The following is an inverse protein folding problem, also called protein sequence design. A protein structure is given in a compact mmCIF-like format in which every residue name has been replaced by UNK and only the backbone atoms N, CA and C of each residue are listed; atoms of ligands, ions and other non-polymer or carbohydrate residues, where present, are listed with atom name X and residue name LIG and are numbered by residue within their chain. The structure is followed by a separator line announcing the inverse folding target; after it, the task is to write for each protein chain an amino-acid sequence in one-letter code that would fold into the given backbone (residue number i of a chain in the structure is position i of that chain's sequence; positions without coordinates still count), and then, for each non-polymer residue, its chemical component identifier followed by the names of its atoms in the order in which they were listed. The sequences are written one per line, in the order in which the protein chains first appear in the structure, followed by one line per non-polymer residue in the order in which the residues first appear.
data_IF_757507328479
#
_entry.id   IF_757507328479
#
_cell.length_a   1.000
_cell.length_b   1.000
_cell.length_c   1.000
_cell.angle_alpha   90.00
_cell.angle_beta   90.00
_cell.angle_gamma   90.00
#
_symmetry.space_group_name_H-M   'P 1'
#
loop_
_entity.id
_entity.type
_entity.pdbx_description
1 polymer ?
#
# COMPACT_ATOMS: atom_id res chain seq x y z
N UNK A 1 68.78 15.71 28.82
CA UNK A 1 67.81 15.14 28.92
C UNK A 1 67.31 14.48 27.79
N UNK A 2 68.12 13.91 26.81
CA UNK A 2 68.13 12.89 26.49
C UNK A 2 66.98 12.40 25.91
N UNK A 3 66.25 12.36 24.99
CA UNK A 3 66.64 11.41 23.53
C UNK A 3 65.91 9.93 23.76
N UNK A 4 64.99 9.04 22.74
CA UNK A 4 64.95 8.84 21.31
C UNK A 4 63.31 8.54 20.90
N UNK A 5 62.93 8.64 19.89
CA UNK A 5 62.72 8.49 18.55
C UNK A 5 62.94 7.05 18.09
N UNK A 6 62.13 6.57 17.12
CA UNK A 6 62.62 5.48 15.92
C UNK A 6 61.79 4.12 16.63
N UNK A 7 61.99 3.32 15.49
CA UNK A 7 60.85 3.17 14.51
C UNK A 7 61.43 1.64 13.94
N UNK A 8 60.70 1.14 13.08
CA UNK A 8 61.02 0.07 12.08
C UNK A 8 61.23 -1.03 12.71
N UNK A 9 60.63 -2.72 11.75
CA UNK A 9 61.00 -3.46 10.60
C UNK A 9 60.57 -4.26 11.13
N UNK A 10 59.67 -5.60 10.29
CA UNK A 10 59.93 -6.42 9.28
C UNK A 10 60.49 -7.62 9.78
N UNK A 11 60.50 -8.81 9.28
CA UNK A 11 60.16 -9.41 7.72
C UNK A 11 59.48 -11.14 8.09
N UNK A 12 58.82 -11.42 7.23
CA UNK A 12 58.84 -12.77 6.26
C UNK A 12 58.64 -13.75 7.15
N UNK A 13 58.14 -14.94 6.63
CA UNK A 13 57.61 -15.47 5.17
C UNK A 13 56.37 -16.44 5.01
N UNK A 14 56.38 -16.77 3.76
CA UNK A 14 56.44 -17.43 2.45
C UNK A 14 56.08 -18.84 2.68
N UNK A 15 54.85 -19.30 2.10
CA UNK A 15 54.93 -20.04 0.93
C UNK A 15 53.67 -20.17 0.39
N UNK A 16 53.49 -19.97 -1.18
CA UNK A 16 53.54 -20.71 -2.49
C UNK A 16 53.04 -21.94 -2.28
N UNK A 17 52.36 -22.85 -3.13
CA UNK A 17 51.82 -22.53 -4.91
C UNK A 17 50.54 -23.67 -5.19
N UNK A 18 49.56 -23.74 -5.77
CA UNK A 18 49.74 -24.35 -7.22
C UNK A 18 48.31 -23.59 -8.43
N UNK A 19 48.87 -23.11 -9.30
CA UNK A 19 48.46 -22.71 -9.81
C UNK A 19 47.75 -24.32 -11.21
N UNK A 20 45.94 -23.67 -11.34
CA UNK A 20 46.06 -24.92 -12.51
C UNK A 20 45.57 -23.83 -13.64
N UNK A 21 46.55 -24.34 -14.92
CA UNK A 21 45.92 -23.70 -16.53
C UNK A 21 45.40 -24.63 -16.90
N UNK A 22 44.36 -23.79 -17.54
CA UNK A 22 43.56 -24.65 -18.88
C UNK A 22 43.91 -23.96 -20.57
N UNK A 23 44.03 -25.43 -21.05
CA UNK A 23 44.79 -24.68 -22.54
C UNK A 23 43.15 -24.17 -23.64
N UNK A 24 43.49 -23.65 -24.04
CA UNK A 24 42.78 -22.62 -25.04
C UNK A 24 43.01 -23.65 -26.61
N UNK A 25 42.28 -24.13 -27.29
CA UNK A 25 41.87 -24.19 -28.70
C UNK A 25 40.61 -24.23 -29.49
N UNK A 26 40.61 -22.77 -30.52
CA UNK A 26 39.22 -22.77 -31.21
C UNK A 26 40.03 -23.68 -32.72
N UNK A 27 39.06 -23.86 -32.55
CA UNK A 27 38.38 -24.54 -34.31
C UNK A 27 37.04 -25.01 -35.30
N UNK A 28 36.43 -24.26 -35.76
CA UNK A 28 35.52 -24.58 -36.49
C UNK A 28 35.14 -25.50 -37.22
N UNK A 29 33.82 -25.95 -37.15
CA UNK A 29 33.82 -27.29 -38.44
C UNK A 29 32.23 -27.25 -38.71
N UNK A 30 31.87 -26.49 -40.29
CA UNK A 30 30.81 -26.47 -40.75
C UNK A 30 30.10 -28.04 -41.05
N UNK A 31 29.10 -27.66 -40.67
CA UNK A 31 27.58 -28.69 -41.81
C UNK A 31 26.94 -29.98 -41.15
N UNK A 32 25.60 -30.46 -41.51
CA UNK A 32 24.69 -31.22 -41.90
C UNK A 32 24.44 -31.98 -40.22
N UNK A 33 23.38 -31.69 -40.08
CA UNK A 33 21.94 -32.75 -39.58
C UNK A 33 20.67 -31.99 -39.58
N UNK A 34 20.52 -31.92 -41.13
CA UNK A 34 18.93 -31.89 -41.15
C UNK A 34 18.27 -33.55 -41.34
N UNK A 35 17.57 -34.02 -39.85
CA UNK A 35 16.22 -35.10 -40.69
C UNK A 35 15.76 -35.14 -39.10
N UNK A 36 14.21 -34.67 -38.72
CA UNK A 36 13.19 -35.58 -38.49
C UNK A 36 13.56 -36.25 -37.06
N UNK A 37 13.14 -35.44 -35.90
CA UNK A 37 12.26 -35.91 -34.94
C UNK A 37 11.15 -34.86 -34.72
N UNK A 38 9.47 -35.23 -35.66
CA UNK A 38 8.19 -35.06 -35.39
C UNK A 38 7.87 -35.73 -33.53
N UNK A 39 7.74 -34.48 -32.57
CA UNK A 39 6.87 -34.61 -31.81
C UNK A 39 6.53 -33.72 -31.17
N UNK A 40 4.96 -33.04 -31.05
CA UNK A 40 4.56 -32.32 -30.15
C UNK A 40 5.33 -31.38 -29.29
N UNK A 41 5.01 -29.68 -30.09
CA UNK A 41 5.04 -28.65 -28.90
C UNK A 41 3.16 -29.18 -28.31
N UNK A 42 3.16 -29.08 -27.48
CA UNK A 42 1.81 -28.50 -27.15
C UNK A 42 1.69 -26.93 -27.08
N UNK A 43 0.41 -26.83 -28.42
CA UNK A 43 -0.31 -25.60 -28.32
C UNK A 43 0.02 -24.53 -26.85
N UNK A 44 1.08 -23.91 -27.17
CA UNK A 44 1.43 -22.58 -26.42
C UNK A 44 0.63 -21.76 -26.71
N UNK A 45 -0.75 -21.77 -25.90
CA UNK A 45 -1.84 -20.32 -25.78
C UNK A 45 -1.24 -19.48 -25.95
N UNK A 46 -1.20 -19.25 -27.38
CA UNK A 46 -1.33 -17.71 -27.63
C UNK A 46 -2.31 -17.02 -27.45
N UNK A 47 -1.80 -16.54 -26.01
CA UNK A 47 -3.25 -15.35 -25.66
C UNK A 47 -3.07 -14.60 -26.63
N UNK A 48 -4.50 -14.86 -27.48
CA UNK A 48 -4.98 -13.46 -28.56
C UNK A 48 -4.65 -12.18 -28.13
N UNK A 49 -3.68 -11.79 -28.57
CA UNK A 49 -3.24 -9.82 -28.22
C UNK A 49 -4.56 -9.46 -28.83
N UNK A 50 -5.49 -9.74 -28.81
CA UNK A 50 -6.99 -8.52 -29.02
C UNK A 50 -6.57 -7.43 -28.48
N UNK A 51 -6.14 -6.96 -29.65
CA UNK A 51 -5.65 -5.45 -29.31
C UNK A 51 -7.21 -4.50 -29.97
N UNK A 52 -7.29 -4.07 -28.72
CA UNK A 52 -8.43 -3.19 -28.74
C UNK A 52 -9.11 -3.10 -27.04
N UNK A 53 -8.66 -1.55 -26.80
CA UNK A 53 -9.87 -1.67 -25.36
C UNK A 53 -10.77 -2.31 -24.92
N UNK A 54 -10.18 -3.48 -24.31
CA UNK A 54 -10.97 -4.02 -23.29
C UNK A 54 -11.29 -3.97 -21.71
N UNK A 55 -12.47 -3.27 -22.33
CA UNK A 55 -13.84 -2.54 -20.43
C UNK A 55 -12.84 -3.39 -19.39
N UNK A 56 -12.88 -2.43 -18.39
CA UNK A 56 -12.70 -3.26 -16.96
C UNK A 56 -13.60 -5.01 -17.17
N UNK A 57 -13.10 -5.91 -16.87
CA UNK A 57 -13.66 -7.11 -16.60
C UNK A 57 -15.09 -7.32 -15.78
N UNK A 58 -16.15 -7.75 -16.33
CA UNK A 58 -17.11 -7.79 -15.69
C UNK A 58 -17.57 -8.08 -14.13
N UNK A 59 -16.25 -8.87 -13.77
CA UNK A 59 -15.90 -9.57 -12.58
C UNK A 59 -15.70 -8.40 -11.52
N UNK A 60 -15.27 -7.31 -11.44
CA UNK A 60 -14.88 -6.25 -10.99
C UNK A 60 -16.08 -5.62 -10.23
N UNK A 61 -17.22 -5.67 -11.36
CA UNK A 61 -18.51 -4.68 -11.09
C UNK A 61 -18.93 -6.16 -9.84
N UNK A 62 -19.09 -7.01 -10.28
CA UNK A 62 -19.92 -8.47 -8.79
C UNK A 62 -18.92 -8.00 -7.42
N UNK A 63 -17.86 -7.91 -7.75
CA UNK A 63 -16.78 -7.92 -6.43
C UNK A 63 -16.98 -6.50 -5.85
N UNK A 64 -17.31 -5.67 -6.34
CA UNK A 64 -17.80 -3.79 -6.21
C UNK A 64 -19.15 -3.92 -5.22
N UNK A 65 -20.21 -4.71 -5.94
CA UNK A 65 -21.47 -4.95 -5.21
C UNK A 65 -21.05 -5.78 -3.81
N UNK A 66 -20.04 -7.14 -3.78
CA UNK A 66 -20.35 -7.58 -2.52
C UNK A 66 -19.14 -7.06 -1.46
N UNK A 67 -18.67 -6.35 -2.09
CA UNK A 67 -17.85 -5.27 -1.20
C UNK A 67 -18.56 -4.26 -0.51
N UNK A 68 -19.62 -3.81 -1.33
CA UNK A 68 -20.34 -3.17 -0.99
C UNK A 68 -21.05 -3.76 0.47
N UNK A 69 -22.10 -4.68 0.30
CA UNK A 69 -22.44 -5.21 1.30
C UNK A 69 -21.84 -5.63 2.51
N UNK A 70 -20.46 -5.59 2.85
CA UNK A 70 -19.20 -5.46 3.76
C UNK A 70 -18.89 -4.28 4.42
N UNK A 71 -19.12 -3.28 3.23
CA UNK A 71 -17.88 -2.30 3.64
C UNK A 71 -19.02 -1.16 4.29
N UNK A 72 -20.24 -1.02 3.57
CA UNK A 72 -21.86 0.05 4.10
C UNK A 72 -22.22 -0.37 5.43
N UNK A 73 -22.30 -0.06 6.18
CA UNK A 73 -23.16 -0.10 7.26
C UNK A 73 -24.42 0.21 7.41
N UNK A 74 -25.37 -0.47 8.01
CA UNK A 74 -26.76 -0.39 8.10
C UNK A 74 -27.41 1.55 8.68
N UNK A 75 -25.93 1.91 9.32
CA UNK A 75 -26.01 3.39 9.51
C UNK A 75 -25.99 4.25 8.70
N UNK A 76 -25.40 3.63 7.04
CA UNK A 76 -24.96 4.54 6.17
C UNK A 76 -23.20 4.87 6.34
N UNK A 77 -22.95 4.66 7.48
CA UNK A 77 -21.08 4.83 7.33
C UNK A 77 -20.32 3.63 7.24
N UNK A 78 -19.21 3.84 7.02
CA UNK A 78 -18.56 2.81 6.76
C UNK A 78 -18.08 1.79 7.81
N UNK A 79 -18.06 0.29 7.77
CA UNK A 79 -17.39 -0.67 8.86
C UNK A 79 -15.95 -0.81 9.29
N UNK A 80 -15.69 -1.16 10.28
CA UNK A 80 -14.54 -1.94 10.45
C UNK A 80 -14.14 -2.78 9.24
N UNK A 81 -14.30 -3.54 8.59
CA UNK A 81 -14.17 -3.65 7.39
C UNK A 81 -13.19 -2.97 6.25
N UNK A 82 -14.06 -1.83 5.89
CA UNK A 82 -13.57 -0.95 4.77
C UNK A 82 -12.75 -0.08 5.29
N UNK A 83 -12.56 0.06 6.92
CA UNK A 83 -11.12 0.82 7.43
C UNK A 83 -9.90 -0.15 7.40
N UNK A 84 -10.22 -1.09 7.89
CA UNK A 84 -9.47 -2.28 7.84
C UNK A 84 -8.46 -2.59 6.21
N UNK A 85 -9.74 -2.11 5.03
CA UNK A 85 -8.99 -2.57 4.01
C UNK A 85 -7.90 -1.27 3.35
N UNK A 86 -8.63 -0.15 3.78
CA UNK A 86 -8.04 1.00 3.39
C UNK A 86 -6.35 0.95 4.14
N UNK A 87 -6.14 0.56 5.12
CA UNK A 87 -5.25 0.04 5.36
C UNK A 87 -4.13 -0.90 4.94
N UNK A 88 -5.12 -1.92 4.61
CA UNK A 88 -4.31 -3.29 4.22
C UNK A 88 -3.95 -2.11 3.03
N UNK A 89 -4.70 -1.96 1.97
CA UNK A 89 -3.95 -1.44 1.31
C UNK A 89 -2.99 -0.56 0.84
N UNK A 90 -2.60 0.46 2.25
CA UNK A 90 -1.84 0.64 2.50
C UNK A 90 -0.40 -0.13 3.06
N UNK A 91 -0.38 -0.91 3.54
CA UNK A 91 0.37 -2.08 4.24
C UNK A 91 0.96 -2.72 3.40
N UNK A 92 0.41 -3.49 2.03
CA UNK A 92 0.71 -4.00 0.81
C UNK A 92 1.70 -3.44 0.38
N UNK A 93 1.19 -2.07 -0.36
CA UNK A 93 1.72 -1.36 -0.75
C UNK A 93 3.16 -0.69 -0.88
N UNK A 94 3.03 -0.36 0.81
CA UNK A 94 3.82 0.68 1.62
C UNK A 94 5.18 0.42 1.97
N UNK A 95 5.62 -1.26 2.16
CA UNK A 95 6.83 -1.89 2.06
C UNK A 95 7.62 -1.19 0.74
N UNK A 96 8.14 -0.42 0.41
CA UNK A 96 8.44 -0.41 -1.20
C UNK A 96 9.79 1.25 -0.58
N UNK A 97 10.82 1.31 -1.57
CA UNK A 97 11.90 2.46 -1.65
C UNK A 97 12.29 2.42 -2.74
N UNK A 98 12.68 3.70 -3.99
CA UNK A 98 13.44 3.80 -4.97
C UNK A 98 14.55 3.79 -4.82
N UNK A 99 15.21 3.87 -3.64
CA UNK A 99 16.31 4.22 -2.98
C UNK A 99 17.05 3.06 -2.90
N UNK A 100 16.39 1.59 -2.54
CA UNK A 100 17.21 0.57 -2.20
C UNK A 100 16.97 -0.79 -3.09
N UNK A 101 18.16 -0.61 -3.46
CA UNK A 101 18.02 -2.04 -4.24
C UNK A 101 17.93 -3.34 -4.15
N UNK A 102 16.48 -3.53 -4.02
CA UNK A 102 16.45 -4.79 -3.95
C UNK A 102 16.42 -6.11 -4.80
N UNK A 103 16.96 -7.21 -4.23
CA UNK A 103 17.00 -8.01 -5.77
C UNK A 103 15.45 -8.88 -5.76
N UNK A 104 15.73 -9.34 -7.06
CA UNK A 104 14.28 -9.97 -7.33
C UNK A 104 14.53 -11.34 -6.91
N UNK A 105 13.18 -11.22 -6.17
CA UNK A 105 11.87 -11.27 -6.52
C UNK A 105 11.43 -9.75 -5.45
N UNK A 106 12.30 -9.68 -4.86
CA UNK A 106 11.52 -8.88 -3.21
C UNK A 106 11.67 -7.26 -3.32
N UNK A 107 10.89 -7.13 -4.37
CA UNK A 107 11.06 -5.17 -4.39
C UNK A 107 9.80 -4.88 -3.24
N UNK A 108 8.87 -5.54 -2.80
CA UNK A 108 7.95 -4.92 -2.06
C UNK A 108 6.88 -3.98 -2.87
N UNK A 109 6.10 -3.68 -2.94
CA UNK A 109 4.80 -2.44 -3.36
C UNK A 109 3.60 -3.89 -3.85
N UNK A 110 2.86 -3.05 -4.45
CA UNK A 110 1.28 -3.54 -4.61
C UNK A 110 1.41 -4.49 -5.41
N UNK A 111 2.09 -5.67 -4.49
CA UNK A 111 1.96 -7.34 -4.95
C UNK A 111 1.46 -8.08 -4.69
N UNK A 112 0.26 -8.26 -3.71
CA UNK A 112 -0.42 -8.85 -3.04
C UNK A 112 0.22 -9.86 -1.57
N UNK A 113 1.58 -9.75 -1.44
CA UNK A 113 2.35 -10.15 -0.77
C UNK A 113 1.88 -10.40 1.25
N UNK A 114 1.28 -9.45 1.14
CA UNK A 114 0.60 -9.13 2.56
C UNK A 114 -0.67 -9.90 2.48
N UNK A 115 -1.28 -10.15 1.63
CA UNK A 115 -2.31 -11.27 1.59
C UNK A 115 -1.49 -12.54 1.49
N UNK A 116 -0.61 -13.02 0.78
CA UNK A 116 -0.55 -14.34 0.22
C UNK A 116 0.58 -14.85 1.20
N UNK A 117 1.61 -14.22 1.69
CA UNK A 117 2.72 -14.84 2.74
C UNK A 117 2.09 -14.39 4.34
N UNK A 118 1.91 -15.51 5.38
CA UNK A 118 1.83 -15.35 6.74
C UNK A 118 2.62 -15.14 7.38
N UNK A 119 4.34 -14.93 6.97
CA UNK A 119 5.19 -14.21 7.59
C UNK A 119 4.84 -12.40 7.90
N UNK A 120 4.80 -12.14 6.67
CA UNK A 120 4.89 -10.90 6.52
C UNK A 120 3.07 -10.21 7.51
N UNK A 121 2.18 -10.82 7.11
CA UNK A 121 1.02 -10.59 8.38
C UNK A 121 1.48 -10.57 9.81
N UNK A 122 2.08 -11.44 9.69
CA UNK A 122 2.48 -11.47 11.48
C UNK A 122 3.58 -10.57 12.26
N UNK A 123 4.38 -9.70 11.38
CA UNK A 123 5.07 -8.57 11.52
C UNK A 123 3.94 -7.56 12.43
N UNK A 124 5.14 -6.93 13.56
CA UNK A 124 4.77 -6.12 14.57
C UNK A 124 3.65 -5.03 14.06
N UNK A 125 3.86 -4.73 12.70
CA UNK A 125 3.59 -3.32 11.87
C UNK A 125 2.43 -3.83 11.82
N UNK A 126 2.07 -4.80 10.92
CA UNK A 126 0.37 -5.24 11.10
C UNK A 126 -0.16 -5.83 11.90
N UNK A 127 0.13 -5.64 12.81
CA UNK A 127 -0.71 -5.93 14.55
C UNK A 127 -2.31 -5.26 13.91
N UNK A 128 -3.29 -6.48 13.97
CA UNK A 128 -4.51 -6.00 13.97
C UNK A 128 -5.34 -6.10 12.51
N UNK A 129 -4.32 -6.30 11.76
CA UNK A 129 -5.02 -6.80 10.46
C UNK A 129 -5.16 -8.31 10.10
N UNK A 130 -4.57 -9.47 10.83
CA UNK A 130 -4.85 -10.67 10.82
C UNK A 130 -6.40 -11.52 10.61
N UNK A 131 -7.27 -10.59 11.23
CA UNK A 131 -8.87 -11.21 11.11
C UNK A 131 -9.68 -10.56 9.74
N UNK A 132 -9.16 -9.41 9.25
CA UNK A 132 -9.17 -8.56 7.78
C UNK A 132 -8.68 -9.71 6.84
N UNK A 133 -7.69 -10.45 7.04
CA UNK A 133 -6.54 -11.06 6.13
C UNK A 133 -7.37 -12.15 6.30
N UNK A 134 -7.68 -12.39 6.95
CA UNK A 134 -8.31 -14.46 7.07
C UNK A 134 -10.04 -13.67 5.94
N UNK A 135 -10.59 -13.03 6.03
CA UNK A 135 -11.87 -12.73 5.82
C UNK A 135 -11.47 -12.12 4.27
N UNK A 136 -10.82 -11.40 3.75
CA UNK A 136 -10.17 -10.93 2.75
C UNK A 136 -9.38 -12.14 1.82
N UNK A 137 -8.94 -13.47 2.16
CA UNK A 137 -8.47 -14.64 1.97
C UNK A 137 -9.42 -15.59 1.67
N UNK A 138 -10.67 -15.24 2.25
CA UNK A 138 -12.22 -15.88 1.78
C UNK A 138 -12.94 -15.64 0.11
N UNK A 139 -12.63 -14.41 0.57
CA UNK A 139 -13.27 -13.69 -0.83
C UNK A 139 -12.45 -13.72 -2.20
N UNK A 140 -10.76 -13.94 -2.27
CA UNK A 140 -9.70 -14.14 -2.57
C UNK A 140 -9.86 -15.64 -3.40
N UNK A 141 -10.17 -16.31 -2.23
CA UNK A 141 -10.17 -17.72 -2.76
C UNK A 141 -11.65 -18.14 -3.74
N UNK A 142 -12.74 -17.22 -3.17
CA UNK A 142 -13.89 -17.26 -4.35
C UNK A 142 -13.76 -16.53 -5.44
N UNK A 143 -13.02 -15.36 -5.88
CA UNK A 143 -13.32 -14.38 -6.77
C UNK A 143 -11.96 -15.20 -7.82
N UNK A 144 -11.21 -15.99 -7.58
CA UNK A 144 -9.71 -16.42 -8.07
C UNK A 144 -10.32 -17.32 -8.80
N UNK A 145 -10.87 -18.72 -8.30
CA UNK A 145 -11.70 -19.53 -8.69
C UNK A 145 -12.86 -19.06 -9.78
N UNK A 146 -13.19 -17.98 -9.89
CA UNK A 146 -14.75 -17.82 -10.46
C UNK A 146 -13.74 -17.13 -11.68
N UNK A 147 -12.78 -16.29 -11.31
CA UNK A 147 -12.27 -15.34 -12.85
C UNK A 147 -11.13 -14.91 -12.74
N UNK A 148 -10.03 -15.61 -12.02
CA UNK A 148 -8.68 -15.51 -11.60
C UNK A 148 -8.00 -14.11 -11.66
N UNK A 149 -9.50 -13.86 -10.12
CA UNK A 149 -8.62 -12.11 -9.75
C UNK A 149 -7.42 -12.62 -9.12
N UNK A 150 -6.63 -11.58 -8.97
CA UNK A 150 -5.39 -11.67 -8.67
C UNK A 150 -5.48 -11.15 -6.96
N UNK A 151 -4.42 -11.50 -6.29
CA UNK A 151 -4.55 -11.06 -5.14
C UNK A 151 -4.47 -9.65 -4.89
N UNK A 152 -3.56 -8.53 -4.98
CA UNK A 152 -2.27 -7.66 -5.64
C UNK A 152 -3.75 -6.80 -5.85
N UNK A 153 -4.36 -6.95 -7.32
CA UNK A 153 -5.52 -6.56 -7.76
C UNK A 153 -6.95 -6.48 -6.91
N UNK A 154 -7.22 -6.88 -5.91
CA UNK A 154 -8.59 -7.55 -4.70
C UNK A 154 -7.75 -6.34 -3.42
N UNK A 155 -6.70 -6.38 -3.25
CA UNK A 155 -5.84 -5.68 -2.22
C UNK A 155 -6.55 -4.07 -2.63
N UNK A 156 -5.83 -3.71 -3.42
CA UNK A 156 -6.02 -2.11 -4.08
C UNK A 156 -6.71 -1.86 -4.11
N UNK A 157 -8.16 -2.74 -4.64
CA UNK A 157 -9.33 -2.87 -5.34
C UNK A 157 -10.25 -2.47 -4.11
N UNK A 158 -9.72 -3.26 -3.40
CA UNK A 158 -10.96 -2.91 -1.74
C UNK A 158 -10.47 -1.94 -1.40
N UNK A 159 -9.46 -1.07 -1.01
CA UNK A 159 -8.96 -0.34 -0.69
C UNK A 159 -9.86 1.11 -1.03
N UNK A 160 -9.36 1.20 -2.72
CA UNK A 160 -10.35 1.91 -3.08
C UNK A 160 -11.83 1.91 -2.92
N UNK A 161 -12.10 1.06 -3.30
CA UNK A 161 -13.67 0.76 -3.11
C UNK A 161 -14.09 0.89 -1.32
N UNK A 162 -13.12 0.93 -0.53
CA UNK A 162 -13.69 0.96 0.75
C UNK A 162 -13.79 2.46 1.04
N UNK A 163 -12.92 3.70 0.38
CA UNK A 163 -12.47 5.24 0.61
C UNK A 163 -13.87 5.35 -0.35
N UNK A 164 -14.13 5.09 -1.05
CA UNK A 164 -15.81 5.64 -1.92
C UNK A 164 -17.00 5.26 -1.17
N UNK A 165 -16.30 4.16 -0.73
CA UNK A 165 -17.91 3.53 0.44
C UNK A 165 -18.35 4.30 2.01
N UNK A 166 -17.06 5.14 2.57
CA UNK A 166 -17.16 6.09 3.29
C UNK A 166 -18.00 7.58 2.68
N UNK A 167 -18.39 7.57 3.46
CA UNK A 167 -19.47 9.61 3.34
C UNK A 167 -18.52 10.17 3.10
N UNK A 168 -18.35 10.86 2.09
CA UNK A 168 -17.42 11.40 1.70
C UNK A 168 -16.37 11.42 0.79
N UNK A 169 -16.23 10.01 0.80
CA UNK A 169 -15.23 9.46 -0.06
C UNK A 169 -14.88 10.06 -1.74
N UNK A 170 -13.29 10.01 -2.15
CA UNK A 170 -12.71 10.45 -3.15
C UNK A 170 -13.45 9.65 -3.72
N UNK A 171 -13.46 9.51 -5.30
CA UNK A 171 -13.25 8.51 -5.96
C UNK A 171 -11.99 8.10 -6.39
N UNK A 172 -10.62 7.20 -6.36
CA UNK A 172 -9.42 6.98 -6.33
C UNK A 172 -9.33 5.84 -7.89
N UNK A 173 -8.60 6.39 -8.83
CA UNK A 173 -8.36 5.96 -10.24
C UNK A 173 -7.73 4.56 -9.60
N UNK A 174 -8.74 3.92 -10.15
CA UNK A 174 -8.62 2.08 -9.74
C UNK A 174 -8.08 1.11 -10.82
N UNK A 175 -6.94 0.65 -10.72
CA UNK A 175 -6.54 -0.07 -11.84
C UNK A 175 -6.13 -1.40 -12.22
N UNK A 176 -6.08 -2.64 -12.52
CA UNK A 176 -5.86 -3.96 -12.52
C UNK A 176 -5.31 -4.28 -13.66
N UNK A 177 -4.38 -5.51 -13.11
CA UNK A 177 -3.60 -6.17 -13.80
C UNK A 177 -1.82 -6.05 -13.07
N UNK A 178 -2.10 -6.49 -12.11
CA UNK A 178 -0.72 -6.64 -10.81
C UNK A 178 -0.42 -8.23 -10.80
N UNK A 179 0.79 -8.56 -10.98
CA UNK A 179 1.42 -9.85 -10.81
C UNK A 179 1.44 -10.00 -9.17
N UNK A 180 1.02 -10.80 -8.95
CA UNK A 180 0.63 -11.46 -7.78
C UNK A 180 2.24 -11.88 -7.21
N UNK A 181 2.22 -11.70 -5.80
CA UNK A 181 4.01 -12.89 -5.22
C UNK A 181 3.48 -13.29 -3.95
N UNK A 182 4.17 -13.92 -3.35
CA UNK A 182 4.19 -14.54 -1.78
C UNK A 182 5.45 -14.14 -1.40
N UNK A 183 6.32 -13.53 -2.16
CA UNK A 183 7.51 -12.99 -1.35
C UNK A 183 7.43 -12.50 -0.65
N UNK A 184 7.78 -12.39 0.51
CA UNK A 184 7.54 -11.47 1.75
C UNK A 184 8.61 -9.53 1.39
N UNK A 185 7.77 -9.07 1.74
CA UNK A 185 8.20 -7.57 1.90
C UNK A 185 9.20 -7.28 2.31
N UNK A 186 10.09 -6.25 1.95
CA UNK A 186 11.27 -5.70 3.05
C UNK A 186 11.14 -5.48 4.07
N UNK A 187 11.61 -5.05 5.71
CA UNK A 187 10.95 -4.95 6.59
C UNK A 187 11.70 -3.29 6.67
N UNK A 188 11.14 -2.44 7.64
CA UNK A 188 11.27 -1.17 7.94
C UNK A 188 10.72 -0.24 7.06
N UNK A 189 9.94 -0.21 5.95
CA UNK A 189 9.48 0.08 4.86
C UNK A 189 8.26 1.00 5.43
N UNK A 190 7.54 0.45 6.77
CA UNK A 190 5.91 0.79 6.93
C UNK A 190 6.54 1.97 7.97
N UNK A 191 5.80 3.37 8.55
CA UNK A 191 5.69 4.39 9.61
C UNK A 191 5.47 3.21 11.07
N UNK A 192 6.18 3.95 11.62
CA UNK A 192 6.04 3.64 12.87
C UNK A 192 4.97 5.05 13.58
N UNK A 193 4.19 4.22 14.21
CA UNK A 193 3.01 5.20 15.03
C UNK A 193 3.65 5.99 16.35
N UNK A 194 4.54 5.17 17.03
CA UNK A 194 5.38 5.46 18.18
C UNK A 194 6.60 5.28 18.01
N UNK A 195 7.56 6.19 19.28
CA UNK A 195 8.64 5.60 19.56
C UNK A 195 9.52 6.70 18.76
N UNK A 196 11.29 6.39 18.37
CA UNK A 196 12.10 7.36 17.64
C UNK A 196 12.00 7.81 16.60
N UNK A 197 10.93 6.24 15.99
CA UNK A 197 11.29 6.13 14.76
C UNK A 197 9.83 6.99 14.08
N UNK A 198 9.22 7.76 14.92
CA UNK A 198 7.86 8.41 14.45
C UNK A 198 8.12 9.98 14.50
N UNK A 199 9.49 10.21 14.43
CA UNK A 199 9.56 11.41 14.34
C UNK A 199 9.66 12.13 12.67
N UNK A 200 9.15 13.74 12.79
CA UNK A 200 8.80 14.08 11.26
C UNK A 200 9.70 13.77 10.33
N UNK A 201 11.14 14.15 10.19
CA UNK A 201 11.88 14.05 9.51
C UNK A 201 12.38 12.58 9.25
N UNK A 202 11.93 11.70 9.77
CA UNK A 202 12.23 9.91 9.83
C UNK A 202 10.82 9.57 8.43
N UNK A 203 9.65 10.03 8.80
CA UNK A 203 8.74 9.57 8.55
C UNK A 203 8.60 10.26 6.97
N UNK A 204 8.75 11.92 7.07
CA UNK A 204 8.91 12.39 5.49
C UNK A 204 10.13 12.13 4.96
N UNK A 205 11.13 11.25 5.58
CA UNK A 205 12.09 10.98 4.68
C UNK A 205 11.61 9.04 3.84
N UNK A 206 10.66 8.95 4.99
CA UNK A 206 10.89 7.39 4.21
C UNK A 206 9.54 7.41 3.52
N UNK A 207 8.87 8.39 2.88
CA UNK A 207 7.62 8.88 2.19
C UNK A 207 8.57 9.49 1.10
N UNK A 208 9.36 10.09 1.01
CA UNK A 208 9.97 10.79 -0.02
C UNK A 208 11.17 9.75 -1.19
N UNK A 209 11.15 8.55 0.10
CA UNK A 209 11.74 7.39 -0.64
C UNK A 209 11.13 6.78 -1.52
N UNK A 210 9.72 6.95 -1.71
CA UNK A 210 8.91 6.54 -2.00
C UNK A 210 8.15 7.18 -3.18
N UNK A 211 8.79 8.24 -3.64
CA UNK A 211 8.20 9.59 -4.57
C UNK A 211 7.24 10.40 -3.72
N UNK A 212 6.77 10.11 -3.04
CA UNK A 212 5.67 11.41 -2.07
C UNK A 212 6.55 12.49 -1.82
N UNK A 213 5.85 13.63 -1.81
CA UNK A 213 5.88 14.79 -1.29
C UNK A 213 5.60 14.95 -0.28
N UNK A 214 5.88 16.44 0.55
CA UNK A 214 5.11 16.54 2.10
C UNK A 214 4.04 16.52 1.84
N UNK A 215 3.18 17.42 1.15
CA UNK A 215 1.73 17.42 0.93
C UNK A 215 1.01 15.55 0.69
N UNK A 216 1.76 14.99 -0.35
CA UNK A 216 1.35 13.47 -0.49
C UNK A 216 1.16 12.87 0.77
N UNK A 217 2.13 12.99 1.75
CA UNK A 217 2.79 12.23 2.96
C UNK A 217 1.73 13.37 3.95
N UNK A 218 1.01 14.73 3.96
CA UNK A 218 -0.13 15.07 4.47
C UNK A 218 -1.25 14.80 4.15
N UNK A 219 -1.69 14.13 2.85
CA UNK A 219 -2.80 14.16 2.27
C UNK A 219 -3.33 12.06 2.50
N UNK A 220 -1.90 11.48 2.65
CA UNK A 220 -2.50 9.91 2.71
C UNK A 220 -3.05 9.81 4.50
N UNK A 221 -2.24 10.50 4.89
CA UNK A 221 -2.10 10.64 6.63
C UNK A 221 -3.75 10.80 6.82
N UNK A 222 -4.37 11.56 6.31
CA UNK A 222 -5.79 11.86 6.63
C UNK A 222 -6.65 10.68 6.21
N UNK A 223 -6.41 9.98 6.18
CA UNK A 223 -7.21 8.40 5.82
C UNK A 223 -7.32 7.98 7.83
N UNK A 224 -6.54 8.86 8.40
CA UNK A 224 -6.85 8.39 10.06
C UNK A 224 -8.66 9.25 10.65
N UNK A 225 -9.04 9.83 9.52
CA UNK A 225 -10.41 10.17 9.31
C UNK A 225 -11.45 9.07 9.53
N UNK A 226 -10.91 8.08 8.89
CA UNK A 226 -11.50 6.41 9.21
C UNK A 226 -10.66 5.59 9.49
N UNK A 227 -10.48 5.94 10.51
CA UNK A 227 -9.38 4.42 11.78
C UNK A 227 -10.06 4.27 13.00
N UNK A 228 -9.68 3.24 13.56
CA UNK A 228 -9.82 2.96 14.85
C UNK A 228 -8.29 2.37 15.24
N UNK A 229 -7.94 2.17 15.94
CA UNK A 229 -6.36 1.31 17.11
C UNK A 229 -6.99 -0.05 17.57
N UNK A 230 -6.64 -0.67 17.60
CA UNK A 230 -6.39 -1.76 18.30
C UNK A 230 -5.68 -2.91 18.79
N UNK A 231 -4.17 -2.22 18.79
CA UNK A 231 -3.22 -3.15 19.55
C UNK A 231 -1.72 -2.32 19.94
N UNK A 232 -2.81 -0.74 20.43
CA UNK A 232 -1.83 0.43 20.77
C UNK A 232 -2.08 0.71 22.64
N UNK A 233 -2.86 -0.06 23.03
CA UNK A 233 -2.78 -0.33 24.49
C UNK A 233 -1.62 0.22 25.18
N UNK A 234 -0.36 -0.23 25.14
CA UNK A 234 0.52 -0.03 26.03
C UNK A 234 0.80 1.28 25.52
N UNK A 235 0.40 2.12 24.40
CA UNK A 235 0.71 3.60 23.88
C UNK A 235 -0.34 4.42 24.24
N UNK A 236 -1.00 3.82 25.30
CA UNK A 236 -2.66 4.71 26.34
C UNK A 236 -3.94 5.32 25.21
N UNK A 237 -3.90 3.99 23.98
CA UNK A 237 -4.79 3.96 23.16
C UNK A 237 -5.95 2.78 23.57
N UNK A 238 -7.14 2.67 24.24
CA UNK A 238 -7.70 1.67 24.06
C UNK A 238 -7.65 0.60 22.70
N UNK A 239 -8.12 -0.49 22.99
CA UNK A 239 -8.90 -1.02 21.95
C UNK A 239 -10.52 -0.08 21.08
N UNK A 240 -10.40 -0.32 19.73
CA UNK A 240 -11.24 0.16 19.03
C UNK A 240 -11.40 1.99 19.36
N UNK A 241 -10.02 2.21 19.77
CA UNK A 241 -9.87 4.09 19.82
C UNK A 241 -9.90 4.91 18.40
N UNK A 242 -10.46 5.79 18.34
CA UNK A 242 -10.94 6.84 16.98
C UNK A 242 -9.68 7.72 17.37
N UNK A 243 -9.55 8.17 16.18
CA UNK A 243 -8.80 9.04 16.01
C UNK A 243 -9.48 10.68 15.50
N UNK A 244 -10.15 10.33 15.18
CA UNK A 244 -11.15 11.68 15.30
C UNK A 244 -12.89 11.59 15.60
N UNK A 245 -13.71 12.08 15.54
CA UNK A 245 -14.80 11.70 16.54
C UNK A 245 -16.05 11.58 15.63
N UNK A 246 -15.44 10.92 14.49
CA UNK A 246 -16.46 10.47 12.82
C UNK A 246 -15.29 9.64 12.38
N UNK A 247 -15.35 8.45 12.71
CA UNK A 247 -14.44 7.27 12.40
C UNK A 247 -14.98 6.60 11.02
N UNK A 248 -16.31 6.54 10.67
CA UNK A 248 -17.04 6.44 9.78
C UNK A 248 -17.90 6.97 8.53
N UNK A 249 -16.95 8.28 8.86
CA UNK A 249 -16.95 9.03 7.27
C UNK A 249 -15.79 9.88 6.84
N UNK A 250 -15.21 10.41 5.53
CA UNK A 250 -14.28 10.43 5.09
C UNK A 250 -14.60 12.17 4.90
N UNK A 251 -14.07 12.62 6.48
CA UNK A 251 -14.27 14.23 6.54
C UNK A 251 -12.91 14.70 6.92
N UNK A 252 -12.71 15.46 7.16
CA UNK A 252 -11.61 16.46 7.90
C UNK A 252 -11.28 17.09 9.13
N UNK A 253 -12.11 16.24 9.73
CA UNK A 253 -12.53 16.85 11.34
C UNK A 253 -11.06 16.18 11.77
N UNK A 254 -10.58 15.12 11.37
CA UNK A 254 -9.15 14.74 11.76
C UNK A 254 -7.99 15.92 11.64
N UNK A 255 -8.09 16.28 10.66
CA UNK A 255 -7.11 17.44 10.65
C UNK A 255 -7.04 18.91 11.74
N UNK A 256 -8.36 18.90 12.47
CA UNK A 256 -8.65 20.12 13.64
C UNK A 256 -8.22 19.17 14.78
N UNK A 257 -8.41 17.96 14.74
CA UNK A 257 -8.77 17.33 15.92
C UNK A 257 -7.44 16.62 16.20
N UNK A 258 -6.37 16.39 15.64
CA UNK A 258 -5.13 16.06 15.92
C UNK A 258 -4.55 17.28 17.02
N UNK A 259 -4.78 18.70 16.91
CA UNK A 259 -4.30 19.63 17.52
C UNK A 259 -5.52 20.10 18.98
N UNK A 260 -6.38 19.82 18.34
CA UNK A 260 -7.05 19.63 19.44
C UNK A 260 -8.64 18.65 19.78
N UNK A 261 -8.14 17.21 20.07
CA UNK A 261 -8.67 16.47 20.29
C UNK A 261 -9.95 16.42 21.32
N UNK A 262 -11.47 16.23 20.48
CA UNK A 262 -12.72 15.76 21.86
C UNK A 262 -12.09 14.76 22.53
N UNK A 263 -13.22 14.47 23.71
CA UNK A 263 -13.58 14.06 24.40
C UNK A 263 -13.48 12.28 23.64
N UNK A 264 -12.93 11.25 23.62
CA UNK A 264 -12.92 9.96 23.32
C UNK A 264 -11.92 9.51 21.84
N UNK A 265 -11.35 10.80 21.42
CA UNK A 265 -10.48 10.49 19.95
C UNK A 265 -9.05 10.09 21.09
N UNK A 266 -8.49 9.80 20.23
CA UNK A 266 -7.00 9.47 20.68
C UNK A 266 -6.10 9.83 19.12
N UNK A 267 -4.59 9.57 19.72
CA UNK A 267 -3.84 10.54 18.44
C UNK A 267 -2.38 9.36 19.02
N UNK A 268 -2.28 8.83 17.74
CA UNK A 268 -0.72 8.42 17.20
C UNK A 268 0.54 9.25 17.51
N UNK A 269 1.73 9.18 18.01
CA UNK A 269 2.72 9.76 18.25
C UNK A 269 3.45 10.42 17.00
N UNK A 270 2.91 9.74 15.63
CA UNK A 270 3.65 10.04 14.25
C UNK A 270 2.69 11.50 13.80
N UNK A 271 1.20 11.34 14.47
CA UNK A 271 0.15 12.32 13.91
C UNK A 271 0.49 13.56 14.11
N UNK A 272 0.86 13.23 15.57
CA UNK A 272 1.13 14.86 16.39
C UNK A 272 2.82 15.30 15.63
N UNK A 273 3.83 14.58 15.41
CA UNK A 273 4.70 14.56 15.18
C UNK A 273 4.51 15.70 13.24
N UNK A 274 3.67 15.02 13.02
CA UNK A 274 3.57 15.28 11.59
C UNK A 274 2.54 16.53 11.22
N UNK A 275 1.86 16.98 12.06
CA UNK A 275 1.21 18.13 12.30
C UNK A 275 1.52 19.13 12.66
N UNK A 276 2.46 19.54 13.36
CA UNK A 276 3.28 21.10 13.54
C UNK A 276 3.69 21.73 12.79
N UNK A 277 3.00 23.06 12.70
CA UNK A 277 2.79 23.53 11.18
C UNK A 277 4.02 24.65 11.23
N UNK A 278 4.98 24.49 11.94
CA UNK A 278 6.73 25.21 11.96
C UNK A 278 7.51 23.96 10.81
N UNK A 279 6.89 22.57 10.61
CA UNK A 279 7.56 21.61 10.01
C UNK A 279 6.98 21.83 8.39
N UNK A 280 7.47 20.76 7.93
CA UNK A 280 7.05 21.03 5.60
C UNK A 280 5.83 20.22 6.16
N UNK A 281 5.41 18.93 6.33
CA UNK A 281 4.40 18.46 6.51
C UNK A 281 4.02 19.24 7.13
N UNK A 282 3.83 19.51 8.23
CA UNK A 282 3.27 20.13 9.02
C UNK A 282 1.99 21.05 8.65
N UNK A 283 2.85 22.20 7.16
CA UNK A 283 2.37 23.16 6.91
C UNK A 283 1.46 22.76 5.70
N UNK A 284 1.51 21.62 5.36
CA UNK A 284 0.35 21.43 4.13
C UNK A 284 -0.73 20.41 4.94
N UNK A 285 -0.45 19.91 6.39
CA UNK A 285 -1.53 19.67 6.99
C UNK A 285 -2.65 20.33 7.94
N UNK A 286 -1.73 21.92 7.83
CA UNK A 286 -2.97 22.60 8.42
C UNK A 286 -3.69 23.18 7.43
N UNK A 287 -2.66 22.96 6.01
CA UNK A 287 -3.31 23.20 4.69
C UNK A 287 -4.96 22.68 3.98
N UNK A 288 -5.13 21.52 5.14
CA UNK A 288 -6.17 20.71 4.80
C UNK A 288 -7.72 20.75 5.86
N UNK A 289 -7.06 22.06 6.76
CA UNK A 289 -8.23 21.94 7.74
C UNK A 289 -8.66 23.02 7.35
N UNK A 290 -10.53 22.39 7.54
CA UNK A 290 -11.35 23.30 6.47
C UNK A 290 -11.55 23.45 5.43
N UNK A 291 -11.07 21.92 4.84
CA UNK A 291 -10.60 22.02 2.91
C UNK A 291 -10.99 20.79 2.28
N UNK A 292 -12.06 20.20 2.61
CA UNK A 292 -12.51 18.75 2.07
C UNK A 292 -12.08 18.78 0.59
N UNK A 293 -12.21 19.37 -0.39
CA UNK A 293 -12.03 19.68 -1.51
C UNK A 293 -10.67 19.47 -1.97
N UNK A 294 -9.41 20.06 -1.37
CA UNK A 294 -8.24 20.09 -1.25
C UNK A 294 -7.17 18.63 -1.01
N UNK A 295 -8.15 18.43 0.64
CA UNK A 295 -7.53 16.55 0.84
C UNK A 295 -7.89 16.03 -0.14
N UNK A 296 -9.78 15.62 -0.23
CA UNK A 296 -9.89 14.80 -1.56
C UNK A 296 -9.48 14.68 -2.75
N UNK A 297 -8.71 15.70 -3.51
CA UNK A 297 -8.11 15.75 -4.70
C UNK A 297 -6.10 15.04 -4.17
N UNK A 298 -5.79 15.78 -3.41
CA UNK A 298 -4.43 15.49 -2.98
C UNK A 298 -4.56 13.91 -2.62
N UNK A 299 -5.02 13.48 -1.60
CA UNK A 299 -5.55 12.08 -1.20
C UNK A 299 -5.66 10.85 -2.67
N UNK A 300 -6.61 11.10 -3.56
CA UNK A 300 -6.99 10.12 -4.50
C UNK A 300 -5.54 9.72 -5.47
N UNK A 301 -5.07 11.15 -5.90
CA UNK A 301 -3.82 11.41 -6.20
C UNK A 301 -2.70 10.47 -5.90
N UNK A 302 -2.40 10.99 -4.28
CA UNK A 302 -1.31 10.30 -3.95
C UNK A 302 -1.53 8.71 -3.76
N UNK A 303 -2.92 8.30 -3.08
CA UNK A 303 -3.74 6.84 -3.15
C UNK A 303 -3.36 6.26 -4.50
N UNK A 304 -3.88 6.63 -5.37
CA UNK A 304 -3.25 5.83 -6.87
C UNK A 304 -1.80 5.62 -6.98
N UNK A 305 -1.31 6.77 -7.01
CA UNK A 305 0.50 6.26 -7.11
C UNK A 305 0.67 5.56 -5.99
N UNK A 306 0.37 5.58 -4.68
CA UNK A 306 0.96 4.25 -3.73
C UNK A 306 0.22 2.69 -4.07
N UNK A 307 -0.97 3.17 -4.63
CA UNK A 307 -1.27 1.26 -5.30
C UNK A 307 -0.75 0.91 -6.49
N UNK A 308 0.39 1.51 -7.22
CA UNK A 308 1.21 1.02 -8.15
C UNK A 308 2.68 1.44 -7.42
N UNK A 309 3.13 1.25 -6.65
CA UNK A 309 4.50 1.07 -5.92
C UNK A 309 4.69 -0.16 -6.38
N UNK A 310 6.38 0.00 -6.47
CA UNK A 310 6.90 -1.40 -7.00
C UNK A 310 6.66 -1.54 -8.21
N UNK A 311 5.79 -1.50 -9.41
CA UNK A 311 5.43 -2.12 -10.43
C UNK A 311 6.15 -0.94 -11.93
N UNK A 312 7.06 -1.20 -12.37
CA UNK A 312 7.25 -0.31 -13.36
C UNK A 312 6.60 0.06 -14.05
N UNK A 313 6.75 1.19 -14.82
CA UNK A 313 5.89 2.28 -15.43
C UNK A 313 5.60 1.34 -17.43
N UNK A 314 6.31 -0.24 -17.67
CA UNK A 314 6.02 -0.42 -18.94
C UNK A 314 5.15 -1.21 -17.96
N UNK A 315 5.06 -2.25 -17.34
CA UNK A 315 4.20 -3.19 -16.57
C UNK A 315 2.88 -1.89 -16.32
N UNK A 316 2.69 -1.28 -15.68
CA UNK A 316 1.61 -0.46 -15.71
C UNK A 316 0.99 -0.06 -17.11
N UNK A 317 1.33 0.26 -18.16
CA UNK A 317 0.95 0.41 -19.58
C UNK A 317 -0.20 -0.72 -19.87
N UNK A 318 -0.04 -1.97 -19.12
CA UNK A 318 -1.11 -2.99 -20.13
C UNK A 318 -2.03 -2.69 -18.63
N UNK A 319 -2.08 -2.42 -17.89
CA UNK A 319 -3.34 -2.08 -17.21
C UNK A 319 -4.14 -1.70 -17.20
N UNK A 320 -5.81 -2.24 -16.88
CA UNK A 320 -6.84 -2.13 -17.28
C UNK A 320 -8.06 -1.32 -16.64
N UNK A 321 -8.48 0.10 -16.79
CA UNK A 321 -8.76 0.86 -16.28
C UNK A 321 -10.17 0.47 -15.37
N UNK A 322 -10.34 0.39 -13.85
CA UNK A 322 -11.55 -0.19 -13.55
C UNK A 322 -12.05 0.77 -12.45
N UNK A 323 -12.03 1.58 -12.95
CA UNK A 323 -12.50 3.32 -11.97
C UNK A 323 -13.70 3.15 -11.89
N UNK A 324 -14.62 2.69 -13.20
CA UNK A 324 -15.82 2.82 -13.14
C UNK A 324 -17.19 1.09 -12.42
N UNK A 325 -16.07 0.59 -12.14
CA UNK A 325 -16.14 -0.76 -11.21
C UNK A 325 -16.87 0.03 -9.79
N UNK A 326 -16.30 1.15 -9.61
CA UNK A 326 -16.44 1.60 -7.91
C UNK A 326 -17.50 2.13 -7.97
N UNK A 327 -18.25 1.60 -6.74
CA UNK A 327 -19.42 2.11 -5.96
C UNK A 327 -19.95 3.81 -6.44
N UNK A 328 -21.01 4.10 -6.80
CA UNK A 328 -21.44 5.69 -6.31
C UNK A 328 -21.26 6.03 -5.22
N UNK A 329 -20.22 6.97 -4.67
CA UNK A 329 -20.14 7.77 -3.75
C UNK A 329 -21.41 7.80 -2.86
N UNK A 330 -21.52 7.70 -1.43
CA UNK A 330 -22.62 8.21 -0.46
C UNK A 330 -22.57 9.55 -0.38
N UNK A 331 -22.69 10.80 -1.43
CA UNK A 331 -22.74 12.21 -0.94
C UNK A 331 -23.71 12.38 0.54
N UNK A 332 -23.14 13.36 1.13
CA UNK A 332 -24.09 14.07 2.35
C UNK A 332 -25.17 13.66 1.87
N UNK A 333 -26.07 14.26 0.92
CA UNK A 333 -27.30 13.69 0.78
C UNK A 333 -28.17 12.80 0.85
N UNK A 334 -27.60 11.52 0.99
CA UNK A 334 -28.21 10.66 1.46
C UNK A 334 -27.83 10.37 3.20
N UNK A 335 -26.78 10.49 3.68
CA UNK A 335 -27.21 11.21 5.38
C UNK A 335 -28.59 11.91 5.76
N UNK A 336 -28.11 13.38 4.64
CA UNK A 336 -30.02 13.44 5.16
C UNK A 336 -31.18 12.91 5.31
N UNK A 337 -30.65 12.02 4.01
CA UNK A 337 -32.62 11.34 3.94
C UNK A 337 -32.36 9.86 5.09
N UNK A 338 -31.65 9.56 5.81
CA UNK A 338 -31.07 8.99 6.50
C UNK A 338 -30.74 9.45 8.08
N UNK A 339 -30.82 11.10 8.04
CA UNK A 339 -30.89 11.45 9.74
C UNK A 339 -32.23 11.22 9.92
N UNK A 340 -32.20 11.30 11.72
CA UNK A 340 -33.61 11.63 11.68
C UNK A 340 -34.53 12.85 11.63
N UNK A 341 -35.95 12.82 11.26
CA UNK A 341 -36.80 13.75 10.79
C UNK A 341 -36.25 14.94 12.10
N UNK A 342 -35.81 15.36 12.85
CA UNK A 342 -35.38 16.53 13.52
C UNK A 342 -33.87 17.06 13.04
N UNK A 343 -33.27 16.09 12.48
CA UNK A 343 -31.84 16.85 11.79
C UNK A 343 -32.55 17.77 10.31
N UNK A 344 -33.23 17.44 9.43
CA UNK A 344 -33.36 17.58 8.34
C UNK A 344 -33.97 19.10 7.59
N UNK A 345 -33.55 20.14 8.98
CA UNK A 345 -33.79 21.21 8.34
C UNK A 345 -33.29 22.05 9.70
N UNK A 346 -31.99 22.41 9.05
CA UNK A 346 -30.71 23.75 9.01
C UNK A 346 -30.10 23.74 8.05
#
# INVERSE_FOLDING_TARGET
MIQNLASLLLVSSLALVDAFSLPEAASSFSSLLASSLNNAIPNTLLIRKDGGSGGCPAIWTSISSDLTSSFLGSDGQCTDLARAAIRFAFHDAGPYSSKTVFYAPAAGGADGSLLLNSDEINRPENGGLADYRTWLMGKYTQYNQKAKVGAADLIQFAGSHAVITCPGGPKIKTVVGRTDTSTIAPDGFLPAGFGPNSSHDILFQLFADKGFSARDLAALIGAHSTSKAFTQQANGIPSGGQQDSTPGKWDIDYYAQVNSPPTGTYRFQSDINLSQANTTVGKQFQGFVGNQGKWTSSFADAMFRLSVLGIPSSSQSGFVDCTNALPRGTSSKRDIRAAPINYRAR
#
